data_IF_947161351776
#
_entry.id   IF_947161351776
#
_cell.length_a   1.000
_cell.length_b   1.000
_cell.length_c   1.000
_cell.angle_alpha   90.00
_cell.angle_beta   90.00
_cell.angle_gamma   90.00
#
_symmetry.space_group_name_H-M   'P 1'
#
loop_
_entity.id
_entity.type
_entity.pdbx_description
1 polymer ?
#
# COMPACT_ATOMS: atom_id res chain seq x y z
N UNK A 1 6.38 -22.20 -8.83
CA UNK A 1 7.87 -21.30 -8.84
C UNK A 1 7.73 -20.71 -7.55
N UNK A 2 8.77 -20.13 -6.76
CA UNK A 2 8.77 -19.49 -5.64
C UNK A 2 8.73 -17.99 -5.74
N UNK A 3 7.80 -16.93 -5.63
CA UNK A 3 8.13 -15.75 -5.86
C UNK A 3 8.98 -15.43 -4.37
N UNK A 4 10.07 -14.57 -5.28
CA UNK A 4 10.94 -13.85 -4.34
C UNK A 4 10.72 -11.95 -4.39
N UNK A 5 10.02 -11.46 -3.34
CA UNK A 5 10.06 -10.22 -3.18
C UNK A 5 10.82 -9.32 -3.92
N UNK A 6 12.34 -9.82 -3.49
CA UNK A 6 13.73 -8.99 -3.75
C UNK A 6 13.75 -8.53 -5.48
N UNK A 7 12.86 -9.87 -6.09
CA UNK A 7 12.63 -9.55 -7.87
C UNK A 7 12.06 -8.08 -8.04
N UNK A 8 11.20 -8.10 -7.30
CA UNK A 8 10.34 -6.78 -7.84
C UNK A 8 10.47 -5.35 -7.44
N UNK A 9 11.63 -5.70 -6.08
CA UNK A 9 12.59 -4.12 -5.41
C UNK A 9 12.80 -3.19 -5.89
N UNK A 10 12.53 -2.22 -5.95
CA UNK A 10 13.53 -0.68 -6.54
C UNK A 10 14.56 -0.48 -5.57
N UNK A 11 16.22 -0.51 -5.87
CA UNK A 11 16.97 -0.62 -4.67
C UNK A 11 16.97 1.00 -4.70
N UNK A 12 17.83 1.03 -3.44
CA UNK A 12 18.20 3.00 -3.57
C UNK A 12 19.30 3.32 -4.44
N UNK A 13 18.96 4.11 -5.16
CA UNK A 13 19.89 4.90 -5.81
C UNK A 13 19.49 4.09 -7.10
N UNK A 14 18.79 3.28 -7.51
CA UNK A 14 18.59 3.24 -8.87
C UNK A 14 17.83 3.83 -9.57
N UNK A 15 17.94 3.99 -10.79
CA UNK A 15 17.43 4.79 -11.98
C UNK A 15 16.45 3.84 -12.54
N UNK A 16 15.02 4.14 -12.08
CA UNK A 16 14.06 3.04 -12.99
C UNK A 16 13.53 3.32 -14.51
N UNK A 17 13.28 2.10 -15.14
CA UNK A 17 13.40 2.35 -16.82
C UNK A 17 11.90 1.28 -16.90
N UNK A 18 11.20 1.92 -16.51
CA UNK A 18 9.65 1.28 -16.68
C UNK A 18 9.55 -0.39 -17.59
N UNK A 19 10.16 0.45 -18.90
CA UNK A 19 10.75 -0.02 -20.10
C UNK A 19 11.20 -1.93 -19.64
N UNK A 20 12.16 -1.60 -18.54
CA UNK A 20 12.45 -2.79 -18.22
C UNK A 20 11.74 -3.94 -17.11
N UNK A 21 10.95 -3.33 -16.31
CA UNK A 21 10.34 -3.73 -15.80
C UNK A 21 8.81 -4.31 -16.11
N UNK A 22 8.77 -6.10 -16.20
CA UNK A 22 7.26 -6.74 -16.65
C UNK A 22 6.21 -6.09 -16.24
N UNK A 23 5.10 -5.61 -17.36
CA UNK A 23 3.94 -6.15 -16.69
C UNK A 23 2.84 -7.05 -16.51
N UNK A 24 3.66 -8.41 -17.08
CA UNK A 24 3.34 -9.28 -16.90
C UNK A 24 4.21 -10.41 -16.74
N UNK A 25 4.55 -11.14 -16.01
CA UNK A 25 5.37 -12.73 -15.70
C UNK A 25 4.66 -13.73 -15.48
N UNK A 26 5.61 -15.23 -15.56
CA UNK A 26 4.81 -16.46 -15.96
C UNK A 26 4.26 -16.60 -13.88
N UNK A 27 2.75 -16.91 -14.33
CA UNK A 27 2.04 -17.33 -12.88
C UNK A 27 2.57 -18.59 -12.59
N UNK A 28 2.86 -18.08 -11.58
CA UNK A 28 3.23 -18.81 -10.02
C UNK A 28 2.26 -20.05 -9.86
N UNK A 29 1.07 -20.26 -10.27
CA UNK A 29 0.01 -21.39 -10.07
C UNK A 29 -0.08 -21.55 -11.24
N UNK A 30 -0.52 -23.13 -11.87
CA UNK A 30 -1.11 -23.42 -13.10
C UNK A 30 -2.44 -23.82 -13.28
N UNK A 31 -3.35 -23.41 -12.16
CA UNK A 31 -5.06 -24.13 -12.51
C UNK A 31 -5.78 -22.68 -11.51
N UNK A 32 -6.86 -22.10 -11.86
CA UNK A 32 -7.58 -21.36 -10.93
C UNK A 32 -7.88 -21.67 -9.65
N UNK A 33 -7.80 -22.89 -9.11
CA UNK A 33 -8.22 -24.03 -7.63
C UNK A 33 -6.19 -23.60 -7.22
N UNK A 34 -5.30 -23.70 -7.61
CA UNK A 34 -4.10 -23.96 -7.27
C UNK A 34 -3.91 -22.33 -6.87
N UNK A 35 -4.33 -21.24 -7.37
CA UNK A 35 -4.48 -19.94 -7.25
C UNK A 35 -5.08 -19.44 -5.93
N UNK A 36 -6.37 -20.22 -6.02
CA UNK A 36 -7.19 -19.98 -4.54
C UNK A 36 -6.58 -20.50 -3.56
N UNK A 37 -5.98 -21.71 -3.56
CA UNK A 37 -5.41 -22.55 -2.34
C UNK A 37 -4.09 -21.54 -2.30
N UNK A 38 -3.20 -21.01 -2.81
CA UNK A 38 -2.52 -20.38 -2.80
C UNK A 38 -2.64 -18.97 -2.15
N UNK A 39 -3.30 -18.39 -2.17
CA UNK A 39 -3.98 -16.95 -1.83
C UNK A 39 -4.34 -17.25 -0.67
N UNK A 40 -5.29 -18.24 -0.50
CA UNK A 40 -5.72 -18.74 0.86
C UNK A 40 -4.71 -18.87 2.13
N UNK A 41 -4.23 -19.43 1.60
CA UNK A 41 -3.00 -20.07 2.57
C UNK A 41 -1.73 -18.93 3.04
N UNK A 42 -1.90 -17.39 2.00
CA UNK A 42 -1.15 -16.66 2.48
C UNK A 42 -1.47 -15.82 3.02
N UNK A 43 -3.16 -15.93 3.10
CA UNK A 43 -4.05 -15.19 4.21
C UNK A 43 -3.93 -15.28 5.20
N UNK A 44 -4.04 -16.69 5.08
CA UNK A 44 -3.90 -17.36 6.66
C UNK A 44 -2.57 -16.90 7.38
N UNK A 45 -1.12 -17.08 6.98
CA UNK A 45 0.06 -17.08 7.39
C UNK A 45 -0.31 -15.42 7.57
N UNK A 46 -0.88 -14.35 6.89
CA UNK A 46 -1.00 -12.78 7.16
C UNK A 46 -1.82 -12.66 8.53
N UNK A 47 -2.84 -13.21 8.47
CA UNK A 47 -4.17 -12.85 9.34
C UNK A 47 -2.89 -13.76 10.86
N UNK A 48 -2.24 -14.68 10.79
CA UNK A 48 -1.54 -14.67 12.05
C UNK A 48 -0.11 -13.74 12.81
N UNK A 49 0.65 -13.37 11.45
CA UNK A 49 1.24 -12.14 11.76
C UNK A 49 0.84 -11.02 11.97
N UNK A 50 -0.85 -10.37 11.71
CA UNK A 50 -1.28 -9.74 12.32
C UNK A 50 -1.64 -9.92 13.53
N UNK A 51 -2.22 -10.63 13.87
CA UNK A 51 -2.18 -11.29 15.91
C UNK A 51 -1.65 -11.06 16.18
N UNK A 52 0.07 -11.01 16.16
CA UNK A 52 1.19 -10.72 16.59
C UNK A 52 1.83 -9.57 16.63
N UNK A 53 1.54 -8.70 15.24
CA UNK A 53 1.81 -7.57 14.96
C UNK A 53 0.75 -6.67 16.19
N UNK A 54 -0.73 -6.88 15.89
CA UNK A 54 -1.36 -5.95 17.12
C UNK A 54 -0.96 -6.37 18.71
N UNK A 55 -0.89 -7.64 18.96
CA UNK A 55 -0.84 -8.53 20.40
C UNK A 55 1.09 -7.13 20.80
N UNK A 56 1.65 -7.16 19.85
CA UNK A 56 3.01 -6.72 20.34
C UNK A 56 3.09 -5.72 20.23
N UNK A 57 2.10 -4.62 19.71
CA UNK A 57 2.21 -3.01 19.88
C UNK A 57 3.00 -2.20 19.73
N UNK A 58 4.38 -2.88 18.86
CA UNK A 58 5.67 -1.81 18.86
C UNK A 58 6.09 -1.26 17.82
N UNK A 59 5.09 -1.83 16.10
CA UNK A 59 5.53 -1.07 14.94
C UNK A 59 3.94 -0.72 14.54
N UNK A 60 4.27 0.35 13.86
CA UNK A 60 3.14 0.60 12.89
C UNK A 60 3.56 0.11 11.21
N UNK A 61 2.40 -0.33 10.69
CA UNK A 61 2.69 -0.76 9.01
C UNK A 61 1.76 0.25 8.17
N UNK A 62 2.60 0.69 7.31
CA UNK A 62 1.78 1.30 5.91
C UNK A 62 2.15 0.60 4.77
N UNK A 63 0.60 0.47 4.45
CA UNK A 63 0.86 -0.05 2.61
C UNK A 63 0.18 1.01 1.76
N UNK A 64 1.21 1.36 0.85
CA UNK A 64 0.83 2.56 0.14
C UNK A 64 0.86 1.98 -1.49
N UNK A 65 -0.36 1.81 -2.17
CA UNK A 65 -0.89 1.09 -3.19
C UNK A 65 -0.78 2.69 -4.00
N UNK A 66 0.14 2.84 -5.23
CA UNK A 66 -0.54 3.59 -6.30
C UNK A 66 -0.03 2.84 -7.44
N UNK A 67 -0.92 3.42 -8.74
CA UNK A 67 -0.94 2.83 -10.04
C UNK A 67 -2.10 3.37 -11.35
N UNK A 68 -1.98 3.74 -12.39
CA UNK A 68 -2.61 3.42 -13.29
C UNK A 68 -4.35 3.24 -13.16
N UNK A 69 -4.93 3.95 -13.84
CA UNK A 69 -6.80 3.62 -13.62
C UNK A 69 -6.74 2.01 -14.06
N UNK A 70 -7.62 1.47 -13.37
CA UNK A 70 -7.77 -0.02 -13.86
C UNK A 70 -7.20 -0.92 -13.58
N UNK A 71 -5.47 -1.02 -12.63
CA UNK A 71 -4.66 -1.55 -12.69
C UNK A 71 -4.92 -2.31 -11.53
N UNK A 72 -6.35 -2.09 -10.53
CA UNK A 72 -6.59 -3.24 -9.73
C UNK A 72 -6.61 -3.24 -8.35
N UNK A 73 -5.87 -1.42 -8.09
CA UNK A 73 -5.85 -1.42 -6.59
C UNK A 73 -6.60 -1.96 -5.54
N UNK A 74 -7.70 -1.70 -5.39
CA UNK A 74 -8.85 -2.21 -4.89
C UNK A 74 -9.10 -3.62 -4.66
N UNK A 75 -9.00 -4.02 -5.78
CA UNK A 75 -9.26 -6.19 -5.61
C UNK A 75 -7.87 -6.49 -5.17
N UNK A 76 -6.49 -5.72 -5.49
CA UNK A 76 -5.34 -6.16 -4.22
C UNK A 76 -5.46 -6.01 -3.27
N UNK A 77 -6.20 -5.25 -2.59
CA UNK A 77 -6.36 -4.65 -1.22
C UNK A 77 -7.17 -5.57 -0.78
N UNK A 78 -8.68 -6.00 -1.32
CA UNK A 78 -9.75 -6.56 -0.67
C UNK A 78 -9.15 -7.83 -0.49
N UNK A 79 -8.56 -8.64 -1.80
CA UNK A 79 -8.01 -9.83 -1.71
C UNK A 79 -6.79 -10.40 -0.74
N UNK A 80 -6.10 -9.36 -0.43
CA UNK A 80 -4.94 -9.77 0.03
C UNK A 80 -5.39 -9.48 1.59
N UNK A 81 -6.23 -8.59 2.17
CA UNK A 81 -6.73 -8.32 3.31
C UNK A 81 -7.59 -8.96 4.21
N UNK A 82 -7.90 -10.12 3.34
CA UNK A 82 -9.47 -10.59 3.04
C UNK A 82 -9.69 -11.16 4.82
N UNK A 83 -8.42 -12.10 5.32
CA UNK A 83 -8.25 -12.62 6.69
C UNK A 83 -8.08 -11.95 7.71
N UNK A 84 -7.76 -10.71 7.30
CA UNK A 84 -7.50 -9.68 8.52
C UNK A 84 -8.40 -9.25 9.64
N UNK A 85 -7.94 -9.16 10.74
CA UNK A 85 -8.83 -8.44 11.79
C UNK A 85 -9.13 -7.16 11.18
N UNK A 86 -10.64 -6.86 11.27
CA UNK A 86 -10.47 -5.03 10.52
C UNK A 86 -10.52 -4.35 12.28
N UNK A 87 -10.37 -4.41 12.85
CA UNK A 87 -9.95 -3.99 14.28
C UNK A 87 -8.53 -3.56 13.93
N UNK A 88 -7.78 -3.98 13.33
CA UNK A 88 -5.69 -3.88 13.43
C UNK A 88 -5.70 -3.45 11.96
N UNK A 89 -6.34 -2.80 11.12
CA UNK A 89 -6.34 -2.25 9.85
C UNK A 89 -7.34 -1.36 9.33
N UNK A 90 -7.00 -0.63 8.43
CA UNK A 90 -7.64 0.63 7.78
C UNK A 90 -7.43 1.11 6.89
N UNK A 91 -8.30 1.44 6.16
CA UNK A 91 -7.99 1.93 4.43
C UNK A 91 -8.32 3.09 4.39
N UNK A 92 -7.70 3.96 3.58
CA UNK A 92 -7.61 5.25 3.73
C UNK A 92 -7.51 5.13 1.63
N UNK A 93 -8.77 6.17 1.47
CA UNK A 93 -8.90 6.46 -0.03
C UNK A 93 -8.51 7.59 -0.30
N UNK A 94 -7.56 8.20 -1.00
CA UNK A 94 -7.42 9.60 -1.20
C UNK A 94 -7.67 10.08 -2.66
N UNK A 95 -8.93 10.98 -2.72
CA UNK A 95 -9.41 11.87 -3.69
C UNK A 95 -8.69 12.66 -4.17
N UNK A 96 -9.17 13.50 -4.85
CA UNK A 96 -9.28 14.86 -5.03
C UNK A 96 -8.87 15.56 -3.81
N UNK A 97 -8.38 16.46 -3.41
CA UNK A 97 -8.11 16.98 -2.26
C UNK A 97 -9.62 18.12 -2.02
N UNK A 98 -9.93 18.41 -1.13
CA UNK A 98 -10.86 19.18 -0.88
C UNK A 98 -10.50 20.90 -0.17
N UNK A 99 -11.21 21.82 -0.47
CA UNK A 99 -10.57 23.08 -0.97
C UNK A 99 -10.04 23.22 0.69
N UNK A 100 -10.28 22.96 2.26
CA UNK A 100 -9.50 22.91 2.91
C UNK A 100 -8.17 21.85 3.13
N UNK A 101 -8.16 21.10 2.27
CA UNK A 101 -6.95 20.29 2.24
C UNK A 101 -5.58 21.08 1.58
N UNK A 102 -5.97 22.21 0.31
CA UNK A 102 -5.31 22.76 -0.37
C UNK A 102 -4.62 24.13 0.24
N UNK A 103 -5.62 24.28 1.58
CA UNK A 103 -4.82 25.52 2.33
C UNK A 103 -3.12 24.72 3.15
N UNK A 104 -3.26 23.63 3.40
CA UNK A 104 -2.31 22.80 3.91
C UNK A 104 -1.52 22.77 3.44
N UNK A 105 -0.08 22.02 4.13
CA UNK A 105 0.97 21.68 2.94
C UNK A 105 0.74 19.92 2.23
N UNK A 106 0.90 19.93 1.43
CA UNK A 106 0.34 18.53 0.55
C UNK A 106 0.49 16.85 1.27
N UNK A 107 1.66 17.02 2.50
CA UNK A 107 1.49 15.94 3.13
C UNK A 107 0.26 16.06 4.45
N UNK A 108 -0.06 17.08 4.86
CA UNK A 108 -1.06 17.13 5.89
C UNK A 108 -2.04 16.20 5.63
N UNK A 109 -3.06 16.10 4.84
CA UNK A 109 -4.21 15.22 4.63
C UNK A 109 -3.55 13.82 5.23
N UNK A 110 -2.26 13.68 4.21
CA UNK A 110 -2.41 11.90 4.87
C UNK A 110 -1.43 11.75 6.18
N UNK A 111 -0.94 12.37 6.20
CA UNK A 111 -0.18 12.20 7.59
C UNK A 111 -1.31 12.32 9.10
N UNK A 112 -2.63 12.96 8.59
CA UNK A 112 -3.55 12.55 9.83
C UNK A 112 -4.23 11.22 9.99
N UNK A 113 -3.88 10.72 8.60
CA UNK A 113 -4.76 8.79 9.00
C UNK A 113 -3.15 7.92 8.78
N UNK A 114 -2.16 8.50 9.24
CA UNK A 114 -0.77 7.72 9.39
C UNK A 114 -1.84 6.47 10.98
N UNK A 115 -1.10 5.45 10.46
CA UNK A 115 -1.44 4.06 11.31
C UNK A 115 -0.84 4.27 12.61
N UNK A 116 -1.35 3.40 14.12
CA UNK A 116 -0.97 3.20 15.44
C UNK A 116 -0.09 2.00 15.23
N UNK A 117 0.59 2.21 16.41
CA UNK A 117 1.67 1.11 16.54
C UNK A 117 0.65 -0.17 16.60
N UNK A 118 0.81 -1.38 16.63
CA UNK A 118 -0.20 -2.52 15.96
C UNK A 118 -1.40 -2.82 15.08
N UNK A 119 -0.71 -1.39 14.64
CA UNK A 119 -2.14 -0.94 13.40
C UNK A 119 -1.60 -1.59 12.05
N UNK A 120 -2.09 -1.94 10.82
CA UNK A 120 -2.00 -1.35 9.95
C UNK A 120 -2.71 -0.54 8.63
N UNK A 121 -1.93 0.25 8.41
CA UNK A 121 -2.58 1.65 8.02
C UNK A 121 -2.68 0.88 6.14
N UNK A 122 -3.69 1.28 5.31
CA UNK A 122 -3.58 1.23 3.52
C UNK A 122 -4.24 2.27 3.43
N UNK A 123 -3.21 2.65 2.41
CA UNK A 123 -3.01 4.16 1.52
C UNK A 123 -3.69 3.55 -0.19
N UNK A 124 -5.32 3.87 -0.35
CA UNK A 124 -5.69 3.33 -1.66
C UNK A 124 -4.95 5.10 -2.30
N UNK A 125 -4.23 5.56 -3.17
CA UNK A 125 -2.95 6.56 -3.62
C UNK A 125 -2.61 7.26 -2.33
N UNK A 126 -2.27 8.58 -2.16
CA UNK A 126 -1.60 8.79 -1.53
C UNK A 126 -0.89 9.77 -1.34
N UNK A 127 0.27 10.75 -0.38
CA UNK A 127 1.07 11.94 -0.99
C UNK A 127 2.23 11.44 -2.12
N UNK A 128 1.72 10.86 -2.85
CA UNK A 128 2.40 10.07 -4.22
C UNK A 128 1.36 10.79 -5.42
N UNK A 129 0.58 11.64 -5.39
CA UNK A 129 -0.32 11.90 -6.05
C UNK A 129 0.63 13.38 -6.16
N UNK A 130 0.48 14.12 -5.31
CA UNK A 130 1.44 15.31 -5.45
C UNK A 130 3.31 15.12 -6.29
N UNK A 131 3.33 14.56 -6.80
CA UNK A 131 4.15 14.14 -7.50
C UNK A 131 4.06 13.27 -8.79
N UNK A 132 2.82 13.04 -8.93
CA UNK A 132 2.19 11.94 -10.05
C UNK A 132 0.96 12.98 -10.75
N UNK A 133 0.00 12.51 -10.65
CA UNK A 133 -0.84 13.51 -11.05
C UNK A 133 -0.92 14.55 -11.11
N UNK A 134 -0.12 15.48 -10.19
CA UNK A 134 0.05 17.62 -10.36
C UNK A 134 1.31 17.22 -10.70
N UNK A 135 2.32 16.32 -11.05
CA UNK A 135 2.92 16.77 -12.11
C UNK A 135 2.57 16.49 -13.93
N UNK A 136 1.86 15.57 -13.95
CA UNK A 136 1.35 15.60 -15.24
C UNK A 136 0.22 16.56 -15.57
N UNK A 137 -0.66 17.68 -14.68
CA UNK A 137 -1.33 18.46 -14.40
C UNK A 137 -1.05 19.74 -13.52
N UNK A 138 -0.19 20.67 -14.79
CA UNK A 138 0.63 21.35 -13.61
C UNK A 138 -0.55 22.20 -13.53
N UNK A 139 -1.63 22.42 -13.72
CA UNK A 139 -2.65 23.64 -13.03
C UNK A 139 -3.43 23.09 -11.70
N UNK A 140 -2.97 21.80 -11.36
CA UNK A 140 -3.48 21.14 -10.49
C UNK A 140 -2.33 21.80 -8.44
N UNK A 141 -1.32 22.07 -9.51
CA UNK A 141 -0.31 22.60 -8.57
C UNK A 141 -0.21 24.13 -8.46
N UNK A 142 -0.70 24.96 -9.66
CA UNK A 142 -1.41 26.47 -9.61
C UNK A 142 -2.21 26.29 -8.32
N UNK A 143 -3.28 25.67 -8.51
CA UNK A 143 -4.47 25.66 -7.40
C UNK A 143 -4.13 25.56 -6.30
N UNK A 144 -2.87 24.93 -6.00
CA UNK A 144 -2.68 24.78 -4.39
C UNK A 144 -1.72 25.96 -3.38
N UNK A 145 -1.58 27.57 -4.49
CA UNK A 145 -1.88 28.86 -3.87
C UNK A 145 -0.19 28.72 -3.01
N UNK A 146 0.56 28.20 -3.61
CA UNK A 146 2.30 28.36 -3.70
C UNK A 146 2.72 29.52 -4.05
N UNK A 147 3.84 30.43 -2.81
CA UNK A 147 3.84 31.45 -3.28
C UNK A 147 4.88 31.12 -5.02
N UNK A 148 5.08 31.93 -6.02
CA UNK A 148 5.41 31.65 -7.57
C UNK A 148 7.08 31.13 -7.30
N UNK A 149 7.71 31.78 -6.12
CA UNK A 149 9.08 31.78 -6.29
C UNK A 149 9.41 30.23 -5.99
N UNK A 150 8.48 29.49 -5.54
CA UNK A 150 8.24 28.03 -4.98
C UNK A 150 8.55 27.28 -6.08
N UNK A 151 7.30 27.47 -7.18
CA UNK A 151 6.55 26.69 -8.23
C UNK A 151 7.73 26.39 -9.58
N UNK A 152 9.08 27.12 -9.48
CA UNK A 152 9.89 27.09 -10.42
C UNK A 152 9.62 25.70 -10.60
N UNK A 153 9.48 24.71 -11.83
CA UNK A 153 9.65 23.44 -12.29
C UNK A 153 10.29 22.42 -12.26
N UNK A 154 11.55 22.85 -12.35
CA UNK A 154 12.64 21.47 -11.90
C UNK A 154 13.25 21.32 -10.62
N UNK A 155 12.96 22.59 -9.32
CA UNK A 155 13.13 22.61 -8.31
C UNK A 155 12.19 21.90 -7.56
N UNK A 156 10.89 22.12 -7.21
CA UNK A 156 9.47 22.08 -6.72
C UNK A 156 10.17 20.40 -6.63
N UNK A 157 10.17 19.69 -7.72
CA UNK A 157 9.57 18.36 -7.64
C UNK A 157 10.80 17.68 -6.89
N UNK A 158 11.73 18.10 -6.97
CA UNK A 158 12.92 17.35 -5.88
C UNK A 158 12.59 17.66 -4.82
N UNK A 159 12.02 19.13 -4.23
CA UNK A 159 12.25 19.13 -2.71
C UNK A 159 11.05 18.26 -2.32
N UNK A 160 9.84 18.28 -2.97
CA UNK A 160 8.54 17.10 -3.04
C UNK A 160 9.08 15.89 -2.87
N UNK A 161 10.09 15.27 -3.23
CA UNK A 161 10.54 14.33 -3.00
C UNK A 161 11.28 13.98 -2.29
N UNK A 162 12.71 14.99 -1.37
CA UNK A 162 13.07 15.14 -0.28
C UNK A 162 12.29 15.01 0.65
N UNK A 163 10.86 15.93 0.65
CA UNK A 163 9.86 15.60 1.97
C UNK A 163 9.39 14.75 1.81
N UNK A 164 9.08 14.28 0.91
CA UNK A 164 8.59 12.36 1.09
C UNK A 164 9.51 11.40 2.32
N UNK A 165 10.80 12.06 1.51
CA UNK A 165 11.62 10.74 2.01
C UNK A 165 11.90 11.22 3.48
N UNK A 166 12.14 12.33 3.52
CA UNK A 166 12.59 12.86 4.86
C UNK A 166 11.30 12.67 6.17
N UNK A 167 9.91 12.19 5.72
CA UNK A 167 8.66 11.98 6.21
C UNK A 167 8.46 10.90 6.27
N UNK A 168 9.00 10.01 5.14
CA UNK A 168 9.03 8.60 6.01
C UNK A 168 10.39 8.09 6.19
N UNK A 169 11.44 8.67 6.30
CA UNK A 169 13.25 8.13 7.20
C UNK A 169 11.99 9.15 8.58
N UNK A 170 11.47 9.85 8.80
CA UNK A 170 11.04 10.18 10.26
C UNK A 170 9.94 8.90 10.73
N UNK A 171 9.20 8.40 9.81
CA UNK A 171 8.43 7.49 10.37
C UNK A 171 9.01 6.26 10.34
N UNK A 172 10.07 5.60 10.02
CA UNK A 172 10.59 4.24 10.52
C UNK A 172 11.43 4.68 11.45
N UNK A 173 12.28 5.88 11.68
CA UNK A 173 12.80 5.86 13.26
C UNK A 173 12.02 6.21 14.43
N UNK A 174 10.84 6.40 13.82
CA UNK A 174 9.55 5.63 14.82
C UNK A 174 8.80 4.76 15.27
N UNK A 175 9.30 3.66 14.48
CA UNK A 175 8.83 2.38 14.57
C UNK A 175 7.35 1.79 13.43
N UNK A 176 7.48 2.88 12.49
CA UNK A 176 6.66 2.64 10.95
C UNK A 176 7.44 1.94 9.88
N UNK A 177 6.83 0.99 9.44
CA UNK A 177 7.32 0.10 8.40
C UNK A 177 6.32 0.29 7.28
N UNK A 178 7.04 1.15 6.24
CA UNK A 178 6.30 1.58 4.93
C UNK A 178 6.94 0.28 3.69
N UNK A 179 5.79 -0.17 3.04
CA UNK A 179 5.64 -0.87 1.71
C UNK A 179 5.19 -0.08 0.74
N UNK A 180 5.63 0.50 -0.43
CA UNK A 180 5.27 1.30 -1.54
C UNK A 180 4.99 -0.04 -2.72
N UNK A 181 3.46 -0.31 -3.36
CA UNK A 181 3.43 -1.06 -4.21
C UNK A 181 3.08 0.17 -5.50
N UNK A 182 3.92 0.06 -6.67
CA UNK A 182 3.30 0.29 -8.41
C UNK A 182 2.77 -0.88 -8.97
N UNK A 183 1.33 -0.88 -8.95
CA UNK A 183 0.76 -1.74 -9.69
C UNK A 183 1.14 -1.75 -11.22
N UNK A 184 2.12 -1.97 -11.81
CA UNK A 184 2.67 -1.90 -13.29
C UNK A 184 1.52 -2.83 -14.03
N UNK A 185 0.46 -1.82 -14.74
CA UNK A 185 0.09 -2.89 -15.37
C UNK A 185 -0.02 -2.10 -17.22
N UNK A 186 0.15 -2.35 -18.02
CA UNK A 186 0.48 -2.08 -19.42
C UNK A 186 -0.79 -1.35 -20.51
N UNK A 187 -0.50 -0.28 -21.02
CA UNK A 187 -1.36 0.61 -21.46
C UNK A 187 -2.73 -0.24 -22.34
N UNK A 188 -2.33 -1.64 -22.92
CA UNK A 188 -3.01 -2.56 -24.14
C UNK A 188 -4.11 -3.66 -22.62
N UNK A 189 -3.52 -3.77 -21.66
CA UNK A 189 -4.29 -4.38 -20.58
C UNK A 189 -5.53 -3.46 -19.94
N UNK A 190 -4.90 -2.13 -19.74
CA UNK A 190 -6.02 -0.90 -19.63
C UNK A 190 -6.92 -0.88 -20.12
N UNK A 191 -6.93 -0.92 -21.42
CA UNK A 191 -7.90 -0.77 -22.86
C UNK A 191 -9.06 -1.63 -22.37
N UNK A 192 -8.00 -2.97 -22.45
CA UNK A 192 -9.17 -3.81 -21.88
C UNK A 192 -9.87 -3.89 -21.32
N UNK A 193 -9.48 -3.98 -19.62
CA UNK A 193 -9.98 -3.46 -18.76
C UNK A 193 -11.20 -2.47 -18.43
N UNK A 194 -10.89 -1.41 -19.52
CA UNK A 194 -12.12 -0.21 -19.74
C UNK A 194 -13.10 -0.91 -20.55
N UNK A 195 -13.15 -1.51 -21.79
CA UNK A 195 -14.02 -2.10 -22.17
C UNK A 195 -14.80 -3.33 -21.28
N UNK A 196 -13.80 -4.09 -20.43
CA UNK A 196 -14.74 -5.02 -19.86
C UNK A 196 -15.81 -4.32 -18.72
N UNK A 197 -15.25 -3.13 -18.32
CA UNK A 197 -16.12 -2.20 -17.43
C UNK A 197 -17.63 -1.42 -17.89
N UNK A 198 -17.22 -1.35 -19.60
CA UNK A 198 -18.41 -0.80 -20.30
C UNK A 198 -19.14 -1.73 -20.20
N UNK A 199 -18.62 -3.14 -20.91
CA UNK A 199 -19.57 -4.21 -21.16
C UNK A 199 -20.37 -4.58 -19.38
N UNK A 200 -20.13 -4.77 -18.70
CA UNK A 200 -20.10 -5.22 -17.51
C UNK A 200 -20.85 -4.24 -16.87
N UNK A 201 -22.59 -5.00 -16.74
CA UNK A 201 -23.45 -3.43 -15.85
C UNK A 201 -22.91 -2.56 -14.40
N UNK A 202 -22.40 -3.85 -13.56
CA UNK A 202 -22.41 -3.93 -11.99
C UNK A 202 -21.15 -3.07 -12.40
N UNK A 203 -20.64 -2.58 -13.21
CA UNK A 203 -19.34 -2.11 -12.69
C UNK A 203 -19.53 -0.43 -14.13
N UNK A 204 -20.40 -0.48 -14.69
CA UNK A 204 -20.12 0.89 -15.49
C UNK A 204 -20.31 2.18 -14.76
N UNK A 205 -20.82 2.50 -13.28
CA UNK A 205 -20.73 3.35 -13.02
C UNK A 205 -19.40 3.56 -12.11
N UNK A 206 -18.51 3.09 -12.67
CA UNK A 206 -16.87 3.24 -11.73
C UNK A 206 -16.26 3.87 -13.17
N UNK A 207 -16.91 3.65 -14.58
CA UNK A 207 -16.17 4.81 -15.76
C UNK A 207 -16.72 5.72 -16.04
N UNK A 208 -15.89 6.88 -16.70
CA UNK A 208 -16.24 7.85 -17.12
C UNK A 208 -16.02 8.60 -18.59
N UNK A 209 -15.89 9.51 -19.10
CA UNK A 209 -15.56 10.12 -20.25
C UNK A 209 -13.52 10.40 -19.79
N UNK A 210 -13.74 10.80 -18.18
CA UNK A 210 -12.28 11.27 -17.98
C UNK A 210 -11.14 10.46 -17.94
N UNK A 211 -11.87 8.91 -17.46
CA UNK A 211 -10.42 8.10 -17.70
C UNK A 211 -10.17 7.85 -18.61
N UNK A 212 -10.67 8.65 -19.60
CA UNK A 212 -10.12 8.09 -21.37
C UNK A 212 -9.30 9.40 -21.65
N UNK A 213 -9.74 10.43 -21.62
CA UNK A 213 -9.01 11.98 -21.23
C UNK A 213 -7.49 11.53 -20.31
N UNK A 214 -7.56 10.97 -19.17
CA UNK A 214 -6.22 10.58 -18.05
C UNK A 214 -5.26 9.68 -19.19
N UNK A 215 -6.04 8.84 -20.19
CA UNK A 215 -5.20 8.01 -20.85
C UNK A 215 -4.19 8.52 -21.67
N UNK A 216 -5.02 9.12 -21.77
CA UNK A 216 -3.81 10.52 -23.46
C UNK A 216 -2.69 10.70 -22.73
N UNK A 217 -2.36 10.64 -21.24
CA UNK A 217 -1.28 11.45 -20.98
C UNK A 217 -0.31 10.00 -20.06
N UNK A 218 -0.50 8.75 -20.81
CA UNK A 218 -0.09 7.70 -20.53
C UNK A 218 1.23 7.79 -20.63
N UNK A 219 1.98 8.48 -21.41
CA UNK A 219 3.79 8.95 -21.22
C UNK A 219 4.18 9.13 -20.26
N UNK A 220 3.61 10.80 -20.01
CA UNK A 220 3.53 11.96 -18.88
C UNK A 220 3.53 10.68 -17.84
N UNK A 221 2.18 9.99 -17.58
CA UNK A 221 2.78 9.34 -16.19
C UNK A 221 3.52 8.37 -15.80
N UNK A 222 4.21 7.86 -16.81
CA UNK A 222 4.99 7.15 -16.35
C UNK A 222 6.22 6.94 -16.72
N UNK A 223 6.46 8.48 -17.63
CA UNK A 223 8.09 9.45 -16.75
C UNK A 223 7.90 9.42 -15.59
N UNK A 224 6.57 10.32 -14.90
CA UNK A 224 6.35 10.63 -13.21
C UNK A 224 6.62 9.38 -12.57
N UNK A 225 6.17 8.30 -12.71
CA UNK A 225 6.55 7.09 -11.87
C UNK A 225 8.06 7.10 -12.14
N UNK A 226 8.66 6.99 -12.84
CA UNK A 226 10.07 6.15 -13.39
C UNK A 226 10.95 7.51 -11.95
N UNK A 227 10.34 8.88 -12.34
CA UNK A 227 11.22 9.58 -11.86
C UNK A 227 10.94 9.86 -10.33
N UNK A 228 9.69 9.27 -9.78
CA UNK A 228 9.24 9.03 -8.32
C UNK A 228 9.92 7.92 -7.60
N UNK A 229 9.16 6.53 -8.50
CA UNK A 229 10.68 5.69 -8.17
C UNK A 229 11.88 5.64 -7.68
N UNK A 230 12.44 6.52 -9.19
CA UNK A 230 13.63 6.54 -8.46
C UNK A 230 14.08 6.91 -7.59
N UNK A 231 13.76 8.31 -7.26
CA UNK A 231 13.83 9.24 -6.16
C UNK A 231 13.93 8.98 -4.81
N UNK A 232 12.57 8.40 -4.42
CA UNK A 232 11.95 8.11 -3.59
C UNK A 232 11.87 6.79 -2.77
N UNK A 233 12.55 5.24 -3.57
CA UNK A 233 12.76 3.76 -3.15
C UNK A 233 14.04 4.32 -2.51
N UNK A 234 13.47 3.98 -0.99
CA UNK A 234 14.95 3.67 -0.09
C UNK A 234 15.21 2.19 0.43
N UNK A 235 16.05 1.97 1.28
CA UNK A 235 16.21 0.59 1.77
C UNK A 235 15.02 0.62 2.85
N UNK A 236 14.64 1.54 3.85
CA UNK A 236 13.69 1.60 4.78
C UNK A 236 12.05 2.32 4.41
N UNK A 237 12.11 2.70 3.00
CA UNK A 237 10.83 2.49 2.51
C UNK A 237 10.58 2.12 1.00
N UNK A 238 10.59 0.80 1.21
CA UNK A 238 11.21 0.47 -0.69
C UNK A 238 9.86 0.55 -1.59
N UNK A 239 9.91 0.98 -2.78
CA UNK A 239 9.39 0.54 -3.65
C UNK A 239 9.56 -0.99 -3.74
N UNK A 240 7.90 -1.19 -4.44
CA UNK A 240 7.70 -2.55 -5.67
C UNK A 240 6.94 -2.57 -6.05
N UNK A 241 7.58 -2.21 -7.88
CA UNK A 241 7.06 -3.12 -9.14
C UNK A 241 6.55 -4.10 -9.06
N UNK A 242 4.87 -4.17 -8.91
CA UNK A 242 4.09 -5.57 -9.04
C UNK A 242 3.83 -5.50 -10.29
N UNK A 243 3.98 -6.12 -11.41
CA UNK A 243 3.41 -6.79 -12.56
C UNK A 243 2.00 -6.86 -12.57
N UNK A 244 1.09 -6.52 -12.95
CA UNK A 244 -0.65 -6.02 -13.15
C UNK A 244 -1.40 -6.75 -13.88
N UNK A 245 -0.84 -6.99 -14.99
CA UNK A 245 -1.68 -7.68 -16.26
C UNK A 245 -2.55 -8.80 -15.72
N UNK A 246 -1.86 -9.59 -14.79
CA UNK A 246 -2.22 -10.76 -14.55
C UNK A 246 -2.92 -10.46 -12.75
N UNK A 247 -4.02 -9.99 -12.40
CA UNK A 247 -4.93 -9.63 -11.36
C UNK A 247 -4.30 -10.83 -10.28
N UNK A 248 -4.45 -12.23 -10.61
CA UNK A 248 -4.54 -12.85 -9.25
C UNK A 248 -2.93 -13.73 -9.46
N UNK A 249 -2.10 -13.31 -9.90
CA UNK A 249 -0.53 -13.54 -9.89
C UNK A 249 -0.26 -11.99 -9.14
N UNK A 250 -0.84 -11.09 -9.38
CA UNK A 250 -0.61 -9.85 -8.73
C UNK A 250 -0.51 -9.80 -6.91
N UNK A 251 -1.49 -10.15 -6.88
CA UNK A 251 -2.31 -10.70 -5.35
C UNK A 251 -1.41 -10.93 -4.79
N UNK A 252 -0.93 -12.22 -5.15
CA UNK A 252 0.32 -13.42 -4.72
C UNK A 252 1.30 -12.81 -4.73
N UNK A 253 1.78 -11.78 -5.54
CA UNK A 253 3.20 -11.35 -5.32
C UNK A 253 3.24 -10.24 -4.26
N UNK A 254 1.98 -9.10 -4.35
CA UNK A 254 1.60 -7.92 -3.17
C UNK A 254 1.43 -8.88 -1.68
N UNK A 255 0.85 -10.22 -1.63
CA UNK A 255 0.53 -10.84 -0.26
C UNK A 255 1.97 -11.43 0.28
N UNK A 256 2.84 -11.80 -0.85
CA UNK A 256 3.98 -12.40 -0.23
C UNK A 256 5.47 -11.31 0.27
N UNK A 257 5.13 -10.23 -0.47
CA UNK A 257 5.89 -9.11 -0.18
C UNK A 257 5.77 -8.37 1.27
N UNK A 258 4.45 -8.46 1.47
CA UNK A 258 3.52 -7.98 2.83
C UNK A 258 4.02 -9.35 3.86
N UNK A 259 4.01 -10.33 3.75
CA UNK A 259 4.58 -11.32 4.24
C UNK A 259 5.86 -11.45 4.76
N UNK A 260 6.76 -11.49 3.96
CA UNK A 260 8.03 -11.01 4.05
C UNK A 260 8.69 -10.32 5.29
N UNK A 261 7.85 -9.04 5.06
CA UNK A 261 7.96 -8.03 5.89
C UNK A 261 7.65 -8.01 7.16
N UNK A 262 6.65 -8.52 7.43
CA UNK A 262 6.19 -8.49 8.52
C UNK A 262 7.07 -9.73 9.23
N UNK A 263 7.32 -10.62 8.86
CA UNK A 263 8.77 -12.24 9.13
C UNK A 263 9.52 -12.02 9.65
N UNK A 264 10.11 -10.73 8.94
CA UNK A 264 11.72 -10.06 9.66
C UNK A 264 11.74 -9.07 10.75
N UNK A 265 9.78 -8.39 10.96
CA UNK A 265 9.93 -7.27 12.12
C UNK A 265 10.25 -8.39 13.47
N UNK A 266 10.53 -9.97 12.86
CA UNK A 266 10.42 -11.07 14.30
C UNK A 266 9.67 -10.39 15.38
N UNK A 267 8.55 -10.16 15.22
CA UNK A 267 7.81 -9.82 16.33
C UNK A 267 7.12 -11.28 17.51
N UNK A 268 6.65 -10.87 18.93
CA UNK A 268 6.80 -12.25 19.46
C UNK A 268 5.06 -11.40 20.58
N UNK A 269 4.56 -12.52 21.18
CA UNK A 269 3.61 -11.96 21.87
C UNK A 269 4.32 -11.20 23.20
N UNK A 270 3.46 -10.02 23.73
CA UNK A 270 4.44 -10.28 25.29
C UNK A 270 3.97 -10.92 26.20
N UNK A 271 5.32 -10.88 27.10
CA UNK A 271 5.60 -11.86 27.90
C UNK A 271 5.49 -11.30 29.07
N UNK A 272 4.67 -12.49 29.93
CA UNK A 272 4.20 -12.07 31.48
C UNK A 272 5.45 -12.25 32.60
N UNK A 273 5.39 -11.35 32.62
CA UNK A 273 6.20 -11.39 34.59
C UNK A 273 5.24 -11.97 35.21
N UNK A 274 6.38 -12.78 36.48
CA UNK A 274 6.05 -13.29 37.04
C UNK A 274 4.80 -13.17 38.21
N UNK A 275 4.96 -11.52 38.65
CA UNK A 275 3.97 -11.46 38.94
C UNK A 275 2.46 -11.38 38.39
N UNK A 276 2.46 -11.35 37.16
CA UNK A 276 1.14 -10.96 36.62
C UNK A 276 0.83 -12.75 36.20
N UNK A 277 1.82 -13.50 36.14
CA UNK A 277 1.65 -15.06 35.94
C UNK A 277 0.80 -15.29 37.42
N UNK A 278 1.20 -14.98 38.21
CA UNK A 278 0.37 -15.27 39.51
C UNK A 278 -0.81 -14.87 39.87
N UNK A 279 -0.86 -13.18 39.52
CA UNK A 279 -2.18 -13.11 39.76
C UNK A 279 -3.37 -13.69 38.25
N UNK A 280 -2.74 -13.99 37.54
CA UNK A 280 -3.39 -14.72 36.30
C UNK A 280 -3.95 -16.03 36.71
N UNK A 281 -3.01 -16.66 37.50
CA UNK A 281 -3.17 -17.93 38.51
C UNK A 281 -4.31 -17.43 39.62
N UNK A 282 -4.72 -16.47 40.57
CA UNK A 282 -5.46 -16.23 41.20
C UNK A 282 -6.71 -15.89 40.46
N UNK A 283 -6.61 -15.22 39.95
CA UNK A 283 -7.85 -15.06 38.83
C UNK A 283 -8.61 -16.39 38.33
N UNK A 284 -8.02 -16.97 37.85
CA UNK A 284 -8.39 -18.79 37.24
C UNK A 284 -8.98 -19.48 38.42
N UNK A 285 -8.17 -19.32 39.49
CA UNK A 285 -8.55 -20.04 40.97
C UNK A 285 -10.46 -19.28 41.14
N UNK A 286 -10.51 -18.20 40.96
CA UNK A 286 -11.70 -17.36 41.21
C UNK A 286 -12.93 -17.74 40.30
N UNK A 287 -12.71 -17.84 38.82
CA UNK A 287 -13.60 -18.15 38.47
C UNK A 287 -14.01 -19.65 38.11
N UNK A 288 -13.34 -20.87 38.49
CA UNK A 288 -13.05 -22.33 38.75
C UNK A 288 -13.86 -22.35 40.05
N UNK A 289 -14.04 -21.32 41.08
CA UNK A 289 -14.95 -21.36 42.09
C UNK A 289 -16.04 -20.68 41.94
N UNK A 290 -16.38 -20.05 40.96
CA UNK A 290 -17.57 -19.22 40.77
C UNK A 290 -18.60 -19.74 39.63
N UNK A 291 -18.14 -21.82 39.06
CA UNK A 291 -18.89 -22.33 38.30
C UNK A 291 -20.15 -22.42 38.02
N UNK A 292 -21.04 -23.36 37.20
CA UNK A 292 -22.06 -23.31 36.37
C UNK A 292 -23.20 -23.31 37.91
N UNK A 293 -23.07 -23.30 38.57
CA UNK A 293 -24.27 -23.30 39.83
C UNK A 293 -23.64 -21.90 40.91
N UNK A 294 -23.51 -20.74 40.50
CA UNK A 294 -23.42 -20.03 41.32
C UNK A 294 -24.76 -19.27 41.75
N UNK A 295 -25.94 -19.84 42.37
CA UNK A 295 -26.76 -19.08 42.92
C UNK A 295 -26.40 -17.84 43.64
#
# INVERSE_FOLDING_TARGET
MKIKSRDFRVKEGDKVDLKKWPTRVKPVYKTKEAYKALLEKQVEELSEQQRLHYASNRYAVLLIFQAMDAAGKDGAIRHVMSGVNPQGCQVFSFKHPSATELEHDFLWRTTRDLPERGRIGIFNRSYYEEVLIVRVHPEILRSQGLPDSLVEESAIWQDRYRSIVDLENHLYRNGTRIIKFFLHLSEEEQRKRFLDRIDEPEKNWKFSQADIEERKFWKEYMRAYEACLSATSTKKAPWYVVPADDKENARLIVSRIILDTFKALKMRYPETDAKRRQELLSIRQQLMKEGPNGS
#
